data_IF_608092886386
#
_entry.id   IF_608092886386
#
_cell.length_a   1.000
_cell.length_b   1.000
_cell.length_c   1.000
_cell.angle_alpha   90.00
_cell.angle_beta   90.00
_cell.angle_gamma   90.00
#
_symmetry.space_group_name_H-M   'P 1'
#
loop_
_entity.id
_entity.type
_entity.pdbx_description
1 polymer ?
#
# COMPACT_ATOMS: atom_id res chain seq x y z
N UNK A 1 25.69 46.79 -8.26
CA UNK A 1 24.68 46.39 -7.22
C UNK A 1 24.41 44.93 -7.37
N UNK A 2 25.54 44.20 -6.76
CA UNK A 2 25.18 42.44 -7.28
C UNK A 2 24.41 42.51 -6.36
N UNK A 3 23.56 41.05 -6.97
CA UNK A 3 22.42 40.55 -6.23
C UNK A 3 23.26 39.35 -5.07
N UNK A 4 23.04 39.23 -4.00
CA UNK A 4 24.05 38.50 -3.21
C UNK A 4 23.30 36.44 -3.65
N UNK A 5 24.05 36.25 -3.72
CA UNK A 5 23.45 34.49 -3.93
C UNK A 5 23.16 34.19 -2.60
N UNK A 6 21.74 33.94 -2.60
CA UNK A 6 21.35 33.37 -1.32
C UNK A 6 21.25 31.64 -1.28
N UNK A 7 22.08 31.03 -1.69
CA UNK A 7 22.82 29.99 -1.80
C UNK A 7 22.91 29.19 -0.55
N UNK A 8 22.10 29.75 0.58
CA UNK A 8 21.99 28.96 1.68
C UNK A 8 21.05 29.21 2.49
N UNK A 9 19.53 29.32 1.51
CA UNK A 9 18.25 28.71 2.09
C UNK A 9 17.75 27.65 2.83
N UNK A 10 18.88 26.77 2.64
CA UNK A 10 18.71 25.56 3.26
C UNK A 10 19.93 25.10 4.18
N UNK A 11 20.42 26.32 5.07
CA UNK A 11 22.14 26.79 5.61
C UNK A 11 22.08 25.05 6.69
N UNK A 12 23.59 25.21 6.52
CA UNK A 12 24.09 23.87 7.18
C UNK A 12 23.65 23.91 8.59
N UNK A 13 23.03 22.75 9.19
CA UNK A 13 22.83 22.66 10.67
C UNK A 13 21.49 22.79 10.86
N UNK A 14 20.40 22.07 9.95
CA UNK A 14 19.48 21.85 10.87
C UNK A 14 19.48 21.64 12.38
N UNK A 15 20.11 21.39 13.26
CA UNK A 15 21.06 21.05 14.89
C UNK A 15 20.60 22.63 15.54
N UNK A 16 20.18 23.79 15.01
CA UNK A 16 20.07 24.77 16.31
C UNK A 16 19.15 23.81 17.34
N UNK A 17 19.25 24.33 18.59
CA UNK A 17 18.81 23.86 19.88
C UNK A 17 17.45 23.54 19.76
N UNK A 18 16.64 23.92 18.94
CA UNK A 18 15.05 23.82 18.24
C UNK A 18 14.58 22.34 18.01
N UNK A 19 15.82 21.48 17.55
CA UNK A 19 15.55 20.37 17.40
C UNK A 19 15.53 19.06 18.59
N UNK A 20 15.44 19.92 19.49
CA UNK A 20 15.39 18.64 20.87
C UNK A 20 13.65 18.59 21.27
N UNK A 21 12.99 18.85 20.49
CA UNK A 21 11.65 18.77 20.66
C UNK A 21 11.07 17.41 20.58
N UNK A 22 10.96 16.40 21.34
CA UNK A 22 10.47 15.12 21.30
C UNK A 22 9.21 14.98 20.33
N UNK A 23 8.75 16.12 20.06
CA UNK A 23 7.17 15.99 19.14
C UNK A 23 8.00 15.94 17.76
N UNK A 24 8.74 16.68 17.64
CA UNK A 24 9.35 16.94 16.21
C UNK A 24 10.34 15.81 15.92
N UNK A 25 11.20 14.99 16.82
CA UNK A 25 12.04 13.83 16.70
C UNK A 25 10.84 12.40 16.31
N UNK A 26 9.65 12.61 16.56
CA UNK A 26 9.15 11.65 16.42
C UNK A 26 8.24 11.51 15.24
N UNK A 27 8.24 12.58 14.59
CA UNK A 27 7.73 12.71 12.93
C UNK A 27 8.71 12.60 12.18
N UNK A 28 10.17 13.21 12.27
CA UNK A 28 11.54 12.52 11.80
C UNK A 28 11.49 11.57 11.95
N UNK A 29 11.53 10.67 12.85
CA UNK A 29 11.53 9.06 12.85
C UNK A 29 11.05 8.26 12.06
N UNK A 30 9.30 8.93 11.97
CA UNK A 30 8.25 8.28 11.72
C UNK A 30 8.30 8.42 9.95
N UNK A 31 9.12 9.33 9.56
CA UNK A 31 9.22 9.77 7.83
C UNK A 31 10.68 8.77 7.30
N UNK A 32 11.75 9.19 8.71
CA UNK A 32 12.80 8.23 8.40
C UNK A 32 12.35 6.29 8.17
N UNK A 33 11.24 6.45 8.68
CA UNK A 33 10.93 4.74 9.05
C UNK A 33 10.40 4.72 7.73
N UNK A 34 9.47 5.44 7.13
CA UNK A 34 8.77 5.42 6.10
C UNK A 34 9.67 5.05 5.02
N UNK A 35 10.37 5.90 5.03
CA UNK A 35 11.41 5.33 4.08
C UNK A 35 12.18 4.33 3.83
N UNK A 36 12.79 3.61 4.70
CA UNK A 36 13.30 2.67 5.12
C UNK A 36 12.82 1.49 4.78
N UNK A 37 11.34 1.45 4.75
CA UNK A 37 10.21 0.41 4.77
C UNK A 37 9.86 -0.02 3.15
N UNK A 38 9.95 1.21 2.62
CA UNK A 38 9.50 1.34 1.14
C UNK A 38 9.76 0.19 0.44
N UNK A 39 11.07 -0.56 0.15
CA UNK A 39 10.53 -1.85 -0.34
C UNK A 39 10.35 -2.96 -0.46
N UNK A 40 10.31 -3.36 0.94
CA UNK A 40 9.31 -4.02 1.86
C UNK A 40 8.19 -4.21 1.42
N UNK A 41 7.53 -3.04 1.71
CA UNK A 41 5.86 -2.64 1.75
C UNK A 41 5.83 -2.65 0.08
N UNK A 42 6.19 -1.91 -1.19
CA UNK A 42 6.45 -1.97 -2.58
C UNK A 42 6.30 -3.33 -2.75
N UNK A 43 7.31 -4.24 -3.22
CA UNK A 43 7.56 -5.63 -3.39
C UNK A 43 6.25 -6.26 -3.14
N UNK A 44 6.05 -6.40 -1.47
CA UNK A 44 4.63 -6.63 -1.49
C UNK A 44 3.21 -6.65 -2.30
N UNK A 45 3.04 -5.54 -1.71
CA UNK A 45 1.93 -4.99 -2.46
C UNK A 45 1.56 -4.83 -3.98
N UNK A 46 3.10 -4.41 -4.60
CA UNK A 46 2.84 -4.14 -5.99
C UNK A 46 3.20 -5.62 -6.63
N UNK A 47 4.05 -6.33 -6.29
CA UNK A 47 4.78 -7.62 -7.32
C UNK A 47 4.15 -9.04 -6.65
N UNK A 48 4.68 -8.86 -5.21
CA UNK A 48 3.95 -10.03 -4.99
C UNK A 48 2.78 -10.68 -5.30
N UNK A 49 1.61 -9.67 -4.42
CA UNK A 49 0.35 -10.22 -4.23
C UNK A 49 -0.63 -10.21 -5.88
N UNK A 50 0.11 -9.39 -6.89
CA UNK A 50 -0.07 -9.68 -8.04
C UNK A 50 -0.02 -10.85 -8.88
N UNK A 51 1.75 -11.22 -8.23
CA UNK A 51 2.18 -12.51 -8.96
C UNK A 51 1.34 -13.76 -8.38
N UNK A 52 0.79 -13.32 -7.17
CA UNK A 52 -0.21 -14.55 -6.28
C UNK A 52 -1.46 -14.73 -6.96
N UNK A 53 -1.65 -13.63 -7.22
CA UNK A 53 -3.31 -13.57 -7.85
C UNK A 53 -3.59 -14.35 -9.16
N UNK A 54 -2.23 -13.84 -10.18
CA UNK A 54 -1.96 -14.26 -11.36
C UNK A 54 -2.12 -15.28 -11.31
N UNK A 55 -1.14 -16.39 -10.52
CA UNK A 55 -1.07 -17.74 -10.68
C UNK A 55 -2.37 -18.67 -10.26
N UNK A 56 -3.43 -17.57 -9.31
CA UNK A 56 -4.55 -17.75 -8.67
C UNK A 56 -5.45 -18.03 -9.69
N UNK A 57 -5.35 -17.65 -11.18
CA UNK A 57 -6.48 -17.86 -12.27
C UNK A 57 -6.52 -18.72 -13.14
N UNK A 58 -7.55 -19.11 -13.79
CA UNK A 58 -7.44 -20.53 -14.87
C UNK A 58 -6.51 -20.29 -15.48
N UNK A 59 -6.02 -21.56 -15.86
CA UNK A 59 -4.80 -21.82 -16.98
C UNK A 59 -4.79 -21.01 -18.28
N UNK A 60 -5.99 -21.57 -19.08
CA UNK A 60 -6.20 -20.23 -20.14
C UNK A 60 -5.63 -18.69 -19.80
N UNK A 61 -6.18 -18.41 -18.96
CA UNK A 61 -6.02 -16.92 -18.51
C UNK A 61 -5.13 -16.63 -18.20
N UNK A 62 -3.62 -17.39 -17.08
CA UNK A 62 -2.72 -16.46 -17.05
C UNK A 62 -1.65 -17.17 -18.61
N UNK A 63 -1.81 -17.83 -19.11
CA UNK A 63 -1.30 -18.61 -20.38
C UNK A 63 -1.55 -17.55 -21.16
N UNK A 64 -1.93 -17.50 -21.52
CA UNK A 64 -2.65 -16.00 -22.62
C UNK A 64 -1.79 -15.08 -22.13
N UNK A 65 -1.73 -14.51 -20.61
CA UNK A 65 -1.41 -13.57 -20.13
C UNK A 65 0.45 -13.28 -20.21
N UNK A 66 0.98 -14.69 -20.02
CA UNK A 66 2.05 -14.88 -20.43
C UNK A 66 2.79 -15.33 -21.60
N UNK A 67 1.96 -14.52 -22.87
CA UNK A 67 2.35 -14.79 -24.60
C UNK A 67 2.43 -13.78 -24.25
N UNK A 68 3.33 -13.85 -25.32
CA UNK A 68 3.24 -12.45 -26.59
C UNK A 68 2.25 -11.88 -27.11
N UNK A 69 1.81 -10.37 -27.55
CA UNK A 69 2.41 -9.48 -27.52
C UNK A 69 2.25 -8.60 -25.63
N UNK A 70 1.68 -8.95 -24.86
CA UNK A 70 1.69 -8.83 -23.70
C UNK A 70 2.09 -9.27 -22.70
N UNK A 71 2.94 -9.15 -22.04
CA UNK A 71 3.81 -10.40 -20.95
C UNK A 71 3.97 -9.80 -19.60
N UNK A 72 2.48 -9.87 -19.13
CA UNK A 72 2.33 -9.42 -17.78
C UNK A 72 3.47 -10.22 -16.79
N UNK A 73 4.53 -10.87 -16.53
CA UNK A 73 5.22 -11.09 -15.84
C UNK A 73 6.46 -10.11 -15.73
N UNK A 74 6.72 -10.34 -17.27
CA UNK A 74 7.89 -8.89 -18.20
C UNK A 74 7.71 -7.77 -17.24
N UNK A 75 6.04 -7.80 -17.11
CA UNK A 75 5.87 -5.86 -16.53
C UNK A 75 6.45 -5.95 -14.87
N UNK A 76 5.91 -7.01 -14.11
CA UNK A 76 5.81 -6.97 -12.97
C UNK A 76 7.48 -7.68 -12.74
N UNK A 77 8.28 -8.06 -13.51
CA UNK A 77 10.10 -7.91 -13.40
C UNK A 77 10.29 -6.63 -13.53
N UNK A 78 10.10 -6.14 -14.53
CA UNK A 78 10.53 -4.65 -14.94
C UNK A 78 9.99 -3.32 -13.57
N UNK A 79 8.84 -3.64 -12.84
CA UNK A 79 8.13 -3.15 -11.94
C UNK A 79 9.20 -3.11 -10.41
N UNK A 80 9.49 -4.33 -10.16
CA UNK A 80 10.48 -4.98 -9.29
C UNK A 80 12.23 -3.90 -9.65
N UNK A 81 12.50 -4.05 -10.62
CA UNK A 81 13.62 -3.33 -10.69
C UNK A 81 13.31 -1.46 -10.49
N UNK A 82 12.16 -1.01 -10.62
CA UNK A 82 12.26 0.16 -10.45
C UNK A 82 11.48 0.24 -9.06
N UNK A 83 11.27 -0.17 -7.98
CA UNK A 83 11.06 -0.46 -6.97
C UNK A 83 12.67 -0.43 -6.55
N UNK A 84 13.44 -1.05 -7.03
CA UNK A 84 15.06 -1.21 -6.34
C UNK A 84 15.57 0.19 -6.69
N UNK A 85 15.32 0.81 -7.56
CA UNK A 85 15.67 2.26 -8.12
C UNK A 85 15.01 2.87 -7.20
N UNK A 86 13.95 2.95 -6.83
CA UNK A 86 13.58 4.24 -5.82
C UNK A 86 14.00 3.49 -4.78
N UNK A 87 13.99 2.36 -4.08
CA UNK A 87 14.34 1.88 -2.87
C UNK A 87 16.36 2.75 -2.71
N UNK A 88 16.88 2.70 -3.64
CA UNK A 88 18.27 3.20 -3.50
C UNK A 88 17.93 4.60 -3.29
N UNK A 89 17.12 5.24 -3.84
CA UNK A 89 17.06 6.58 -3.23
C UNK A 89 16.41 6.70 -2.04
N UNK A 90 15.52 5.93 -1.57
CA UNK A 90 15.06 5.93 -0.44
C UNK A 90 15.89 5.88 1.00
N UNK A 91 16.78 5.10 0.47
CA UNK A 91 18.17 4.75 1.11
C UNK A 91 19.26 6.10 1.57
N UNK A 92 19.28 6.40 0.19
CA UNK A 92 20.32 7.52 -0.03
C UNK A 92 19.73 8.68 1.10
N UNK A 93 18.30 9.15 1.01
CA UNK A 93 17.32 10.36 2.02
C UNK A 93 17.67 9.93 3.18
N UNK A 94 17.22 8.08 3.70
CA UNK A 94 17.55 8.47 5.08
C UNK A 94 19.28 8.56 5.10
N UNK A 95 20.28 8.25 4.81
CA UNK A 95 21.77 8.46 4.76
C UNK A 95 22.35 10.10 5.18
N UNK A 96 21.09 10.31 4.00
CA UNK A 96 21.92 11.93 4.32
C UNK A 96 21.36 12.72 5.57
N UNK A 97 19.62 12.46 5.82
CA UNK A 97 18.65 12.93 6.89
C UNK A 97 19.86 12.28 8.29
N UNK A 98 20.36 11.30 8.74
CA UNK A 98 20.96 10.87 9.51
C UNK A 98 22.27 11.82 9.85
N UNK A 99 22.76 11.63 8.93
CA UNK A 99 23.81 13.02 8.69
C UNK A 99 23.93 14.53 9.36
N UNK A 100 22.35 14.97 8.73
CA UNK A 100 21.98 16.09 8.76
C UNK A 100 21.55 16.46 10.37
N UNK A 101 20.56 15.18 10.59
CA UNK A 101 20.12 15.56 11.91
C UNK A 101 21.07 15.44 13.28
N UNK A 102 22.36 14.68 12.72
CA UNK A 102 23.41 14.27 13.81
C UNK A 102 22.73 12.78 14.51
N UNK A 103 22.24 12.11 13.79
CA UNK A 103 21.26 10.75 14.73
C UNK A 103 22.21 9.62 14.11
N UNK A 104 22.52 8.86 14.88
CA UNK A 104 23.20 7.40 14.65
C UNK A 104 22.54 6.21 14.43
N UNK A 105 21.39 6.25 14.03
CA UNK A 105 19.98 5.29 13.29
C UNK A 105 18.82 5.75 13.82
N UNK A 106 18.07 4.96 13.08
CA UNK A 106 16.29 4.75 13.00
C UNK A 106 16.14 3.93 13.86
N UNK A 107 15.15 4.46 15.02
CA UNK A 107 14.52 3.30 16.39
C UNK A 107 13.88 2.28 15.69
N UNK A 108 13.80 1.63 15.54
CA UNK A 108 13.02 -0.15 14.85
C UNK A 108 11.46 -0.11 15.71
N UNK A 109 11.60 0.52 16.83
CA UNK A 109 10.42 0.57 17.34
C UNK A 109 9.39 1.87 17.96
N UNK A 110 9.63 3.05 17.38
CA UNK A 110 8.92 4.12 17.70
C UNK A 110 7.04 3.62 17.49
N UNK A 111 6.60 5.03 18.16
CA UNK A 111 5.17 4.76 17.88
C UNK A 111 4.99 4.58 16.49
N UNK A 112 4.48 4.04 15.69
CA UNK A 112 4.07 4.02 14.18
C UNK A 112 2.76 5.20 14.62
N UNK A 113 3.04 6.43 13.97
CA UNK A 113 1.74 7.41 13.77
C UNK A 113 0.62 6.51 12.88
N UNK A 114 -0.61 6.87 13.34
CA UNK A 114 -2.17 6.30 12.91
C UNK A 114 -1.79 6.53 11.32
N UNK A 115 -1.68 7.49 10.78
CA UNK A 115 -1.58 7.48 9.29
C UNK A 115 -0.67 6.06 8.18
N UNK A 116 0.19 5.47 9.09
CA UNK A 116 1.01 4.71 8.05
C UNK A 116 0.49 3.56 8.10
N UNK A 117 -0.82 3.29 8.75
CA UNK A 117 -1.79 1.94 8.86
C UNK A 117 -1.95 2.45 7.48
N UNK A 118 -1.68 1.47 6.48
CA UNK A 118 -1.92 0.92 5.16
C UNK A 118 -3.50 0.29 5.54
N UNK A 119 -4.59 1.02 5.07
CA UNK A 119 -5.54 0.65 5.44
C UNK A 119 -6.09 -1.07 4.25
N UNK A 120 -5.07 -1.89 5.28
CA UNK A 120 -6.26 -2.92 5.26
C UNK A 120 -7.58 -3.05 5.37
N UNK A 121 -8.09 -2.66 5.12
CA UNK A 121 -9.82 -2.55 5.47
C UNK A 121 -10.26 -4.05 5.20
N UNK A 122 -10.19 -4.67 6.11
CA UNK A 122 -11.05 -6.22 5.51
C UNK A 122 -12.48 -5.82 5.00
N UNK A 123 -12.16 -6.01 3.90
CA UNK A 123 -13.75 -6.27 3.03
C UNK A 123 -14.43 -7.29 3.89
N UNK A 124 -15.37 -6.61 4.52
CA UNK A 124 -16.64 -7.42 5.06
C UNK A 124 -17.40 -7.75 3.84
N UNK A 125 -17.41 -9.06 3.68
CA UNK A 125 -18.03 -9.76 2.80
C UNK A 125 -19.07 -10.25 3.95
N UNK A 126 -20.14 -8.63 3.60
CA UNK A 126 -21.45 -8.98 3.35
C UNK A 126 -22.23 -9.57 2.19
N UNK A 127 -22.44 -10.32 2.30
CA UNK A 127 -22.67 -11.58 1.19
C UNK A 127 -24.36 -11.33 1.47
N UNK A 128 -24.70 -10.50 0.28
CA UNK A 128 -26.34 -9.97 0.13
C UNK A 128 -26.70 -11.26 -0.51
N UNK A 129 -27.38 -12.10 0.36
CA UNK A 129 -28.10 -12.86 -0.07
C UNK A 129 -29.62 -13.03 -0.49
N UNK A 130 -29.91 -12.34 -0.66
CA UNK A 130 -31.66 -11.91 -1.43
C UNK A 130 -32.09 -12.41 -2.56
N UNK A 131 -32.05 -13.87 -2.95
CA UNK A 131 -33.12 -14.57 -3.38
C UNK A 131 -33.86 -15.18 -2.65
N UNK A 132 -35.25 -15.09 -2.81
CA UNK A 132 -36.42 -15.03 -1.97
C UNK A 132 -37.71 -15.63 -2.64
N UNK A 133 -37.63 -16.67 -3.50
CA UNK A 133 -38.79 -17.32 -3.99
C UNK A 133 -38.28 -18.74 -4.40
N UNK A 134 -38.90 -19.45 -4.08
CA UNK A 134 -40.82 -19.93 -4.76
C UNK A 134 -41.58 -20.56 -3.41
N UNK A 135 -42.65 -19.60 -3.12
CA UNK A 135 -43.44 -20.61 -2.36
C UNK A 135 -44.30 -21.69 -3.10
N UNK A 136 -44.36 -22.59 -3.00
CA UNK A 136 -45.06 -23.75 -3.97
C UNK A 136 -47.00 -23.55 -2.91
N UNK A 137 -47.72 -22.77 -3.20
CA UNK A 137 -49.14 -23.68 -2.87
C UNK A 137 -49.69 -24.92 -3.17
N UNK A 138 -50.04 -25.46 -2.07
CA UNK A 138 -50.52 -26.73 -1.83
C UNK A 138 -51.74 -26.99 -2.19
N UNK A 139 -51.95 -27.74 -3.64
CA UNK A 139 -53.43 -28.68 -3.90
C UNK A 139 -53.67 -29.16 -2.72
N UNK A 140 -54.93 -28.92 -2.24
CA UNK A 140 -55.74 -29.46 -1.32
C UNK A 140 -57.53 -29.16 -1.41
N UNK A 141 -57.88 -30.28 -1.96
CA UNK A 141 -59.55 -30.02 -2.95
C UNK A 141 -60.72 -30.21 -2.03
N UNK A 142 -61.77 -29.91 -2.56
CA UNK A 142 -63.32 -30.06 -2.49
C UNK A 142 -63.59 -29.28 -1.16
N UNK A 143 -65.45 -29.29 -0.73
CA UNK A 143 -66.38 -29.70 -2.18
C UNK A 143 -67.47 -28.58 -2.32
N UNK A 144 -68.56 -28.94 -3.65
CA UNK A 144 -69.52 -28.08 -4.07
C UNK A 144 -70.47 -27.67 -2.84
N UNK A 145 -70.95 -26.25 -3.40
CA UNK A 145 -72.44 -25.84 -3.20
C UNK A 145 -73.17 -25.13 -4.05
N UNK A 146 -73.99 -25.39 -4.53
CA UNK A 146 -75.12 -24.97 -5.51
C UNK A 146 -75.96 -23.46 -5.06
N UNK A 147 -76.24 -22.61 -6.29
CA UNK A 147 -77.79 -22.11 -6.28
C UNK A 147 -77.15 -20.39 -5.66
N UNK A 148 -77.96 -19.60 -6.55
CA UNK A 148 -78.77 -19.54 -7.33
C UNK A 148 -78.66 -18.46 -8.62
#
# INVERSE_FOLDING_TARGET
MAAANDDNAWGTGLVDEESQDPEELRVIYAALDSFSQYAKVAHFNVTHLRRQSFYALPEAHWKMLAAPPFNFLETLEKTDDAIDSNAALARAIVNASLQNFGLSSIPRNGPVPPSTAISTRPEARSASSTATGPSTEPLRGRPATALS
#
